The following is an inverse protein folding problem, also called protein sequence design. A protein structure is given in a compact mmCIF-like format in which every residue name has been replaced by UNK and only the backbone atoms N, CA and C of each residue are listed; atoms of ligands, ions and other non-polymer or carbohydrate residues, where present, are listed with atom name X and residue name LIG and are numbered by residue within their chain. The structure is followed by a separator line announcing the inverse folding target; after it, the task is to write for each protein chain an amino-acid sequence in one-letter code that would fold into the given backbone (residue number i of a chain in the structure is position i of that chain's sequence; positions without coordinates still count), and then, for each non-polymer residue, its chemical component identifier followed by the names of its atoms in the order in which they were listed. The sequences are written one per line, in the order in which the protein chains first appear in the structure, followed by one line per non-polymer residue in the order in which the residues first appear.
data_IF_665040502817
#
_entry.id   IF_665040502817
#
_cell.length_a   1.000
_cell.length_b   1.000
_cell.length_c   1.000
_cell.angle_alpha   90.00
_cell.angle_beta   90.00
_cell.angle_gamma   90.00
#
_symmetry.space_group_name_H-M   'P 1'
#
loop_
_entity.id
_entity.type
_entity.pdbx_description
1 polymer ?
#
# COMPACT_ATOMS: atom_id res chain seq x y z
N UNK A 1 -4.55 -16.34 -3.16
CA UNK A 1 -5.52 -15.59 -2.36
C UNK A 1 -5.80 -14.48 -3.23
N UNK A 2 -7.28 -14.10 -3.35
CA UNK A 2 -8.10 -12.69 -3.61
C UNK A 2 -7.55 -12.06 -2.87
N UNK A 3 -7.04 -10.50 -2.86
CA UNK A 3 -7.41 -9.43 -2.55
C UNK A 3 -7.78 -8.08 -3.19
N UNK A 4 -8.79 -7.53 -2.69
CA UNK A 4 -9.59 -6.03 -3.19
C UNK A 4 -8.20 -5.04 -2.37
N UNK A 5 -7.72 -4.39 -3.52
CA UNK A 5 -7.28 -3.18 -3.11
C UNK A 5 -7.75 -1.62 -3.46
N UNK A 6 -7.94 -0.56 -2.83
CA UNK A 6 -8.46 0.29 -2.83
C UNK A 6 -7.27 1.28 -2.99
N UNK A 7 -6.91 2.41 -3.38
CA UNK A 7 -6.26 3.40 -3.88
C UNK A 7 -6.43 4.26 -3.55
N UNK A 8 -5.95 5.78 -2.77
CA UNK A 8 -6.50 6.64 -2.89
C UNK A 8 -6.15 7.69 -4.67
N UNK A 9 -6.70 8.26 -4.83
CA UNK A 9 -7.18 8.97 -5.91
C UNK A 9 -6.26 10.21 -5.78
N UNK A 10 -5.15 10.22 -6.80
CA UNK A 10 -4.25 11.39 -6.51
C UNK A 10 -4.14 12.69 -7.05
N UNK A 11 -4.73 12.33 -9.05
CA UNK A 11 -5.06 13.52 -10.09
C UNK A 11 -6.11 13.52 -10.75
N UNK A 12 -6.57 14.39 -11.20
CA UNK A 12 -7.69 13.87 -12.29
C UNK A 12 -7.32 13.15 -13.67
N UNK A 13 -6.07 13.22 -13.62
CA UNK A 13 -5.62 11.95 -14.86
C UNK A 13 -5.33 10.73 -14.30
N UNK A 14 -5.54 10.31 -12.86
CA UNK A 14 -5.34 9.14 -12.58
C UNK A 14 -6.97 8.66 -12.09
N UNK A 15 -7.90 9.14 -12.43
CA UNK A 15 -9.66 9.05 -12.33
C UNK A 15 -9.74 8.09 -13.89
N UNK A 16 -8.87 8.22 -14.46
CA UNK A 16 -8.87 7.09 -15.95
C UNK A 16 -9.22 5.91 -15.51
N UNK A 17 -8.50 5.31 -14.10
CA UNK A 17 -7.89 4.06 -13.85
C UNK A 17 -9.53 3.90 -12.46
N UNK A 18 -9.08 2.40 -12.97
CA UNK A 18 -10.18 1.71 -11.46
C UNK A 18 -9.37 1.83 -10.26
N UNK A 19 -9.66 2.69 -9.02
CA UNK A 19 -8.97 2.69 -7.88
C UNK A 19 -8.64 1.45 -7.15
N UNK A 20 -10.36 0.72 -7.64
CA UNK A 20 -10.52 -0.61 -6.79
C UNK A 20 -10.01 -1.61 -7.98
N UNK A 21 -8.78 -2.17 -7.28
CA UNK A 21 -8.70 -3.60 -8.17
C UNK A 21 -8.44 -4.94 -7.26
N UNK A 22 -8.88 -6.08 -7.64
CA UNK A 22 -8.57 -7.18 -7.26
C UNK A 22 -7.95 -7.90 -7.90
N UNK A 23 -6.90 -8.76 -7.14
CA UNK A 23 -5.54 -9.07 -7.48
C UNK A 23 -5.42 -10.97 -6.87
N UNK A 24 -5.15 -11.70 -7.55
CA UNK A 24 -4.76 -12.95 -7.53
C UNK A 24 -3.52 -12.94 -6.97
N UNK A 25 -2.82 -13.34 -6.09
CA UNK A 25 -1.48 -13.28 -5.44
C UNK A 25 -1.10 -14.82 -4.26
N UNK A 26 -0.12 -14.78 -4.50
CA UNK A 26 0.24 -16.13 -3.65
C UNK A 26 -0.06 -15.85 -2.07
N UNK A 27 -0.30 -16.84 -1.39
CA UNK A 27 -0.35 -16.94 -0.04
C UNK A 27 0.80 -16.08 1.12
N UNK A 28 1.89 -16.32 0.25
CA UNK A 28 2.93 -15.85 1.12
C UNK A 28 3.77 -14.77 0.74
N UNK A 29 2.61 -13.82 -0.33
CA UNK A 29 2.95 -12.51 -0.84
C UNK A 29 3.61 -11.64 0.73
N UNK A 30 4.34 -10.75 0.62
CA UNK A 30 4.80 -10.12 1.83
C UNK A 30 4.62 -8.81 0.95
N UNK A 31 5.12 -7.78 1.91
CA UNK A 31 4.56 -6.48 1.85
C UNK A 31 5.11 -5.77 0.81
N UNK A 32 6.48 -6.04 0.89
CA UNK A 32 8.01 -5.65 -0.15
C UNK A 32 7.62 -5.95 -2.17
N UNK A 33 7.09 -7.31 -1.84
CA UNK A 33 6.37 -8.15 -2.70
C UNK A 33 5.09 -7.71 -3.55
N UNK A 34 4.13 -7.12 -2.55
CA UNK A 34 3.20 -6.34 -2.74
C UNK A 34 3.60 -4.90 -3.20
N UNK A 35 3.76 -4.55 -2.99
CA UNK A 35 4.00 -3.13 -3.22
C UNK A 35 5.01 -2.90 -4.90
N UNK A 36 6.24 -4.09 -4.98
CA UNK A 36 6.56 -4.28 -6.31
C UNK A 36 5.82 -4.97 -7.49
N UNK A 37 5.00 -5.74 -7.27
CA UNK A 37 4.48 -5.97 -7.92
C UNK A 37 3.10 -4.90 -8.28
N UNK A 38 2.39 -4.02 -7.58
CA UNK A 38 1.79 -2.85 -7.57
C UNK A 38 2.34 -2.04 -8.58
N UNK A 39 3.32 -1.76 -8.22
CA UNK A 39 3.97 -0.53 -8.89
C UNK A 39 4.15 -0.95 -10.25
N UNK A 40 5.12 -2.78 -10.66
CA UNK A 40 5.35 -2.60 -11.84
C UNK A 40 3.76 -2.83 -13.00
N UNK A 41 2.78 -3.22 -12.23
CA UNK A 41 1.49 -3.25 -13.30
C UNK A 41 0.93 -1.52 -12.85
N UNK A 42 1.78 -0.50 -12.65
CA UNK A 42 1.22 0.79 -12.72
C UNK A 42 0.15 1.10 -12.09
N UNK A 43 -0.21 0.52 -11.05
CA UNK A 43 -1.42 0.42 -10.12
C UNK A 43 -1.18 1.67 -9.57
N UNK A 44 -0.10 2.00 -9.04
CA UNK A 44 0.34 3.36 -8.40
C UNK A 44 0.73 4.46 -9.48
N UNK A 45 0.11 5.56 -9.00
CA UNK A 45 0.52 6.75 -10.09
C UNK A 45 1.64 7.36 -9.56
N UNK A 46 1.94 7.64 -10.89
CA UNK A 46 3.47 8.26 -11.38
C UNK A 46 3.38 9.65 -10.83
N UNK A 47 3.71 10.46 -9.80
CA UNK A 47 3.78 11.67 -9.53
C UNK A 47 5.14 12.79 -10.13
N UNK A 48 5.03 13.43 -10.51
CA UNK A 48 5.96 14.75 -11.00
C UNK A 48 7.23 14.44 -9.98
N UNK A 49 8.21 14.41 -9.63
CA UNK A 49 9.71 14.45 -8.63
C UNK A 49 9.60 13.44 -8.23
N UNK A 50 8.25 12.09 -7.85
CA UNK A 50 8.57 10.88 -7.31
C UNK A 50 9.01 11.00 -6.21
N UNK A 51 8.99 11.61 -5.46
CA UNK A 51 9.18 12.30 -3.56
C UNK A 51 8.10 12.13 -2.54
N UNK A 52 7.09 11.07 -2.77
CA UNK A 52 5.87 10.78 -2.50
C UNK A 52 5.83 9.17 -1.28
N UNK A 53 5.17 8.76 -0.74
CA UNK A 53 4.85 7.50 -0.42
C UNK A 53 3.45 6.94 -0.20
N UNK A 54 3.56 5.60 0.07
CA UNK A 54 2.31 5.13 -0.06
C UNK A 54 2.12 3.90 1.04
N UNK A 55 1.33 3.98 1.68
CA UNK A 55 0.76 3.50 2.93
C UNK A 55 -0.27 1.96 2.84
N UNK A 56 0.22 1.23 2.97
CA UNK A 56 -0.44 0.10 2.91
C UNK A 56 -1.34 -0.08 4.68
N UNK A 57 -2.88 -0.62 4.75
CA UNK A 57 -3.50 -0.56 5.26
C UNK A 57 -4.73 -1.22 5.25
N UNK A 58 -5.06 -2.02 6.20
CA UNK A 58 -6.46 -2.42 6.19
C UNK A 58 -7.24 -1.94 7.21
N UNK A 59 -8.24 -2.70 7.62
CA UNK A 59 -9.35 -2.18 8.72
C UNK A 59 -8.56 -2.47 10.27
N UNK A 60 -7.57 -3.52 10.40
CA UNK A 60 -7.20 -3.72 11.86
C UNK A 60 -5.66 -2.35 11.87
N UNK A 61 -5.82 -1.97 10.85
CA UNK A 61 -4.05 -0.86 10.76
C UNK A 61 -3.34 -0.37 9.51
N UNK A 62 -2.13 -0.24 10.33
CA UNK A 62 -1.14 -0.04 9.00
C UNK A 62 0.18 -1.63 9.38
N UNK A 63 -0.23 -1.03 8.02
CA UNK A 63 0.63 -2.70 7.70
C UNK A 63 2.24 -2.41 6.73
N UNK A 64 2.55 -1.60 6.11
CA UNK A 64 3.84 -0.82 5.74
C UNK A 64 3.81 0.32 4.69
N UNK A 65 4.74 0.26 4.14
CA UNK A 65 4.63 1.93 3.15
C UNK A 65 5.69 1.88 2.32
N UNK A 66 5.58 2.25 1.49
CA UNK A 66 6.91 2.38 0.24
C UNK A 66 7.24 3.89 -0.14
N UNK A 67 8.47 4.22 -0.41
CA UNK A 67 8.72 5.28 -0.26
C UNK A 67 9.20 5.53 -1.87
N UNK A 68 8.12 6.12 -2.70
CA UNK A 68 8.92 6.15 -4.41
C UNK A 68 10.09 6.54 -4.68
N UNK A 69 10.94 7.48 -3.61
CA UNK A 69 12.28 7.91 -3.74
C UNK A 69 13.09 7.13 -4.01
N UNK A 70 13.37 6.57 -2.77
CA UNK A 70 14.24 6.04 -1.97
C UNK A 70 14.20 4.22 -2.44
N UNK A 71 12.81 3.72 -3.05
CA UNK A 71 12.50 2.70 -3.00
C UNK A 71 12.45 1.62 -1.32
N UNK A 72 12.56 2.61 -0.64
CA UNK A 72 12.10 1.68 1.28
C UNK A 72 10.87 1.04 1.36
N UNK A 73 10.86 -0.07 1.57
CA UNK A 73 9.43 -0.32 2.39
C UNK A 73 9.50 -0.68 3.73
N UNK A 74 8.38 -0.25 4.07
CA UNK A 74 8.43 -0.50 5.88
C UNK A 74 7.80 -1.88 5.68
N UNK A 75 8.28 -2.47 7.07
CA UNK A 75 8.04 -4.49 7.49
C UNK A 75 7.83 -4.90 6.11
N UNK A 76 9.18 -5.13 5.29
CA UNK A 76 8.67 -5.65 4.32
C UNK A 76 9.04 -6.88 4.46
N UNK A 77 9.55 -7.83 5.40
CA UNK A 77 8.95 -9.30 5.46
C UNK A 77 7.28 -9.59 6.12
N UNK A 78 6.74 -8.98 6.45
CA UNK A 78 5.13 -9.02 6.73
C UNK A 78 4.69 -9.59 5.88
N UNK A 79 3.96 -10.92 6.24
CA UNK A 79 2.85 -11.55 5.27
C UNK A 79 1.61 -10.77 5.20
N UNK A 80 0.65 -10.26 3.73
CA UNK A 80 -0.47 -9.42 3.58
C UNK A 80 -1.76 -10.77 4.11
N UNK A 81 -1.27 -11.95 4.38
CA UNK A 81 -2.02 -13.30 4.49
C UNK A 81 -2.23 -12.92 5.82
N UNK A 82 -1.57 -12.79 7.03
CA UNK A 82 -1.44 -12.93 8.02
C UNK A 82 -1.97 -11.59 8.78
N UNK A 83 -1.70 -10.93 7.74
CA UNK A 83 -2.61 -9.40 8.59
C UNK A 83 -4.01 -9.35 8.29
N UNK A 84 -4.25 -10.35 7.03
CA UNK A 84 -5.74 -10.26 6.34
C UNK A 84 -6.56 -10.83 7.77
N UNK A 85 -6.17 -12.01 8.32
CA UNK A 85 -6.39 -13.13 9.37
C UNK A 85 -6.71 -11.94 10.40
N UNK A 86 -5.53 -11.42 10.42
CA UNK A 86 -5.75 -10.72 12.17
C UNK A 86 -6.97 -10.27 11.81
N UNK A 87 -6.94 -9.18 10.78
CA UNK A 87 -8.07 -8.39 10.22
C UNK A 87 -9.21 -9.11 10.08
N UNK A 88 -9.84 -10.87 11.25
CA UNK A 88 -10.74 -11.41 10.88
C UNK A 88 -11.31 -12.38 9.39
N UNK A 89 -10.21 -12.09 8.45
CA UNK A 89 -10.11 -12.28 7.45
C UNK A 89 -10.27 -11.57 6.15
N UNK A 90 -10.71 -10.56 6.31
CA UNK A 90 -10.90 -9.14 6.06
C UNK A 90 -9.91 -9.16 4.27
N UNK A 91 -10.16 -9.67 3.40
CA UNK A 91 -9.32 -9.11 2.12
C UNK A 91 -9.27 -8.23 1.42
N UNK A 92 -10.03 -6.50 2.30
CA UNK A 92 -9.76 -5.48 1.35
C UNK A 92 -8.77 -5.11 2.36
N UNK A 93 -8.01 -4.37 1.55
CA UNK A 93 -6.61 -3.45 1.80
C UNK A 93 -7.06 -2.22 0.72
N UNK A 94 -6.53 -1.22 1.91
CA UNK A 94 -6.14 0.17 1.11
C UNK A 94 -5.02 0.64 1.03
N UNK A 95 -4.44 1.52 0.12
CA UNK A 95 -3.28 2.08 -0.38
C UNK A 95 -3.01 3.53 -0.33
N UNK A 96 -2.83 4.34 0.94
CA UNK A 96 -3.00 5.54 0.62
C UNK A 96 -2.09 6.59 0.38
N UNK A 97 -2.11 7.46 -0.16
CA UNK A 97 -0.95 8.32 -0.51
C UNK A 97 -0.99 9.36 0.80
N UNK A 98 0.76 10.02 0.36
CA UNK A 98 1.34 10.86 0.87
C UNK A 98 1.94 11.57 0.41
N UNK A 99 1.60 12.56 0.43
CA UNK A 99 2.14 13.56 -0.76
C UNK A 99 3.61 14.36 -0.16
N UNK A 100 3.92 13.92 1.44
CA UNK A 100 4.76 14.22 1.87
C UNK A 100 5.43 12.69 2.91
N UNK A 101 6.24 12.65 2.44
CA UNK A 101 6.97 11.21 2.74
C UNK A 101 7.36 11.28 4.58
N UNK A 102 7.69 12.35 4.80
CA UNK A 102 8.09 12.42 6.32
C UNK A 102 6.51 11.98 7.10
N UNK A 103 5.31 12.77 6.98
CA UNK A 103 4.19 12.26 7.53
C UNK A 103 3.97 11.01 7.34
N UNK A 104 4.04 10.20 6.47
CA UNK A 104 3.91 8.84 6.54
C UNK A 104 4.57 7.97 7.91
N UNK A 105 6.26 8.76 7.66
CA UNK A 105 6.67 7.93 8.73
C UNK A 105 6.40 8.38 10.09
N UNK A 106 5.95 9.78 10.43
CA UNK A 106 5.59 10.61 12.08
C UNK A 106 4.50 9.24 11.70
N UNK A 107 3.33 9.21 11.00
CA UNK A 107 2.05 8.39 11.71
C UNK A 107 2.18 6.88 11.95
N UNK A 108 3.76 6.33 11.28
CA UNK A 108 3.90 5.36 11.38
C UNK A 108 4.21 4.85 13.10
N UNK A 109 5.08 5.86 14.08
CA UNK A 109 5.37 6.07 15.27
C UNK A 109 4.28 6.37 15.94
N UNK A 110 3.09 7.06 15.85
CA UNK A 110 2.51 7.68 16.79
C UNK A 110 1.34 6.61 16.98
N UNK A 111 1.38 5.42 16.39
CA UNK A 111 0.31 3.94 16.77
C UNK A 111 1.68 3.33 17.89
N UNK A 112 2.59 3.58 17.86
CA UNK A 112 3.40 2.76 19.06
C UNK A 112 3.81 3.28 20.30
N UNK A 113 3.33 4.70 20.56
CA UNK A 113 2.85 5.32 21.98
C UNK A 113 1.59 5.64 22.75
#
# INVERSE_FOLDING_TARGET
MKISVDRDSVCAGDDVYYHEMTFEVPESLTVAEFFNFVNSHGFLAFIQGNDVAWGLQNRAGKIGEYFTKTGEVTHPEVKIKDKIDEAGGDSKLFVRYYSNPEWAKENSNREQA
#
